data_IF_076123013760
#
_entry.id   IF_076123013760
#
_cell.length_a   1.000
_cell.length_b   1.000
_cell.length_c   1.000
_cell.angle_alpha   90.00
_cell.angle_beta   90.00
_cell.angle_gamma   90.00
#
_symmetry.space_group_name_H-M   'P 1'
#
loop_
_entity.id
_entity.type
_entity.pdbx_description
1 polymer ?
#
# COMPACT_ATOMS: atom_id res chain seq x y z
N UNK A 1 36.00 -12.51 -7.52
CA UNK A 1 35.79 -13.19 -8.68
C UNK A 1 34.24 -12.59 -10.00
N UNK A 2 35.13 -11.79 -10.48
CA UNK A 2 34.27 -11.07 -11.40
C UNK A 2 34.09 -11.68 -12.87
N UNK A 3 33.33 -10.92 -13.68
CA UNK A 3 32.86 -11.62 -15.48
C UNK A 3 34.07 -11.42 -16.02
N UNK A 4 35.25 -10.86 -16.05
CA UNK A 4 36.20 -10.61 -16.63
C UNK A 4 37.55 -11.54 -16.18
N UNK A 5 36.97 -12.36 -15.09
CA UNK A 5 38.07 -13.44 -14.82
C UNK A 5 37.23 -14.95 -15.18
N UNK A 6 35.93 -14.87 -14.84
CA UNK A 6 35.34 -16.04 -14.81
C UNK A 6 34.69 -16.20 -16.36
N UNK A 7 34.00 -15.51 -17.28
CA UNK A 7 33.13 -15.65 -17.69
C UNK A 7 33.73 -15.37 -19.20
N UNK A 8 34.67 -16.26 -19.53
CA UNK A 8 35.82 -15.53 -20.81
C UNK A 8 35.57 -16.60 -21.87
N UNK A 9 34.39 -17.53 -21.57
CA UNK A 9 34.31 -18.65 -22.78
C UNK A 9 32.88 -18.62 -23.60
N UNK A 10 32.92 -19.02 -24.68
CA UNK A 10 31.54 -19.03 -25.83
C UNK A 10 30.33 -18.98 -24.72
N UNK A 11 30.35 -20.45 -23.65
CA UNK A 11 29.32 -20.72 -23.09
C UNK A 11 28.71 -19.60 -22.09
N UNK A 12 29.82 -19.03 -21.67
CA UNK A 12 29.67 -17.71 -20.48
C UNK A 12 28.83 -16.66 -21.55
N UNK A 13 29.45 -15.90 -22.36
CA UNK A 13 28.84 -15.10 -23.17
C UNK A 13 27.64 -15.52 -23.85
N UNK A 14 27.03 -16.79 -23.92
CA UNK A 14 25.67 -17.21 -24.16
C UNK A 14 24.89 -17.40 -23.02
N UNK A 15 25.38 -17.21 -21.69
CA UNK A 15 24.83 -17.55 -20.35
C UNK A 15 24.82 -16.12 -19.89
N UNK A 16 25.35 -15.08 -20.29
CA UNK A 16 25.12 -13.58 -19.86
C UNK A 16 24.18 -12.87 -20.67
N UNK A 17 23.98 -13.12 -21.70
CA UNK A 17 22.93 -12.89 -22.64
C UNK A 17 21.39 -13.55 -22.19
N UNK A 18 21.73 -14.40 -22.35
CA UNK A 18 20.20 -14.71 -21.46
C UNK A 18 19.96 -14.99 -20.26
N UNK A 19 20.42 -14.58 -19.37
CA UNK A 19 20.92 -13.74 -18.02
C UNK A 19 20.19 -12.52 -18.32
N UNK A 20 20.85 -11.88 -18.84
CA UNK A 20 19.96 -10.29 -19.78
C UNK A 20 18.12 -9.98 -19.94
N UNK A 21 18.01 -11.60 -21.29
CA UNK A 21 17.19 -11.50 -21.33
C UNK A 21 15.98 -11.41 -20.16
N UNK A 22 16.39 -12.60 -19.25
CA UNK A 22 15.48 -13.37 -17.97
C UNK A 22 15.28 -11.67 -17.29
N UNK A 23 16.18 -10.97 -17.04
CA UNK A 23 15.86 -9.77 -16.19
C UNK A 23 14.85 -8.60 -17.00
N UNK A 24 15.48 -8.37 -18.44
CA UNK A 24 14.15 -7.84 -19.34
C UNK A 24 12.77 -8.48 -18.82
N UNK A 25 12.57 -10.02 -19.04
CA UNK A 25 11.25 -9.92 -18.48
C UNK A 25 11.02 -9.70 -17.15
N UNK A 26 11.49 -10.02 -16.66
CA UNK A 26 11.50 -10.04 -14.97
C UNK A 26 10.59 -8.05 -14.55
N UNK A 27 11.69 -7.14 -15.29
CA UNK A 27 11.56 -6.49 -15.19
C UNK A 27 10.22 -6.10 -15.77
N UNK A 28 9.65 -6.36 -17.06
CA UNK A 28 8.04 -6.18 -17.45
C UNK A 28 7.33 -6.93 -16.55
N UNK A 29 7.53 -8.06 -15.74
CA UNK A 29 6.53 -8.74 -15.03
C UNK A 29 6.44 -7.62 -13.96
N UNK A 30 7.34 -7.26 -13.52
CA UNK A 30 7.48 -6.26 -12.31
C UNK A 30 6.81 -4.90 -12.77
N UNK A 31 6.69 -4.41 -13.22
CA UNK A 31 5.68 -3.08 -14.21
C UNK A 31 4.28 -3.40 -14.09
N UNK A 32 3.74 -4.30 -14.51
CA UNK A 32 2.74 -4.77 -14.82
C UNK A 32 1.91 -5.51 -13.09
N UNK A 33 2.67 -5.89 -12.52
CA UNK A 33 1.92 -5.94 -11.32
C UNK A 33 2.26 -4.52 -10.50
N UNK A 34 3.14 -3.80 -10.50
CA UNK A 34 2.80 -2.12 -10.29
C UNK A 34 1.48 -1.37 -10.63
N UNK A 35 1.50 -1.87 -12.10
CA UNK A 35 0.52 -1.30 -12.63
C UNK A 35 -0.67 -1.68 -12.07
N UNK A 36 -0.92 -2.95 -11.78
CA UNK A 36 -2.37 -3.47 -11.44
C UNK A 36 -2.20 -2.90 -10.11
N UNK A 37 -1.35 -2.70 -9.00
CA UNK A 37 -1.68 -2.05 -7.97
C UNK A 37 -2.14 -0.69 -7.99
N UNK A 38 -1.15 0.23 -9.04
CA UNK A 38 -1.60 1.29 -9.01
C UNK A 38 -3.70 1.48 -9.50
N UNK A 39 -3.71 0.72 -10.16
CA UNK A 39 -5.17 0.86 -10.60
C UNK A 39 -6.35 0.21 -9.34
N UNK A 40 -5.73 -0.50 -8.97
CA UNK A 40 -6.52 -1.01 -7.55
C UNK A 40 -6.53 -0.32 -6.45
N UNK A 41 -5.30 0.35 -6.23
CA UNK A 41 -5.55 1.74 -5.79
C UNK A 41 -6.69 3.14 -5.50
N UNK A 42 -6.14 3.12 -7.02
CA UNK A 42 -7.52 4.19 -7.59
C UNK A 42 -8.31 3.90 -7.69
N UNK A 43 -9.10 2.80 -7.94
CA UNK A 43 -10.33 2.11 -7.54
C UNK A 43 -11.18 2.10 -6.21
N UNK A 44 -10.13 2.01 -5.28
CA UNK A 44 -10.02 2.04 -3.82
C UNK A 44 -10.00 3.51 -3.16
N UNK A 45 -9.38 4.19 -3.87
CA UNK A 45 -9.64 5.95 -3.69
C UNK A 45 -11.45 6.46 -3.95
N UNK A 46 -11.38 5.99 -5.53
CA UNK A 46 -13.05 6.41 -5.85
C UNK A 46 -13.92 5.56 -4.96
N UNK A 47 -14.05 4.20 -4.39
CA UNK A 47 -14.91 4.29 -3.86
C UNK A 47 -15.16 4.58 -2.04
N UNK A 48 -13.85 5.05 -1.69
CA UNK A 48 -13.53 5.48 -0.40
C UNK A 48 -13.65 7.03 -0.48
N UNK A 49 -13.83 7.92 -1.86
CA UNK A 49 -14.21 8.96 -1.70
C UNK A 49 -15.94 8.85 -1.78
N UNK A 50 -16.52 8.34 -2.43
CA UNK A 50 -17.98 7.52 -2.82
C UNK A 50 -18.63 7.46 -1.02
N UNK A 51 -17.84 7.06 -0.60
CA UNK A 51 -18.45 6.23 1.23
C UNK A 51 -18.80 8.04 1.73
N UNK A 52 -17.64 8.81 1.41
CA UNK A 52 -17.02 9.95 2.26
C UNK A 52 -18.59 10.63 1.55
N UNK A 53 -18.21 11.19 0.46
CA UNK A 53 -19.75 11.85 -0.04
C UNK A 53 -21.03 11.39 0.42
N UNK A 54 -21.58 10.12 0.68
CA UNK A 54 -22.26 9.94 0.40
C UNK A 54 -22.82 10.20 2.10
N UNK A 55 -22.08 9.75 3.26
CA UNK A 55 -21.97 10.13 4.26
C UNK A 55 -22.01 11.85 4.83
N UNK A 56 -21.75 12.27 4.11
CA UNK A 56 -21.67 14.23 4.37
C UNK A 56 -23.35 14.34 3.74
N UNK A 57 -24.13 13.72 2.83
CA UNK A 57 -25.60 13.55 3.08
C UNK A 57 -26.52 13.63 3.67
N UNK A 58 -26.53 14.12 5.09
CA UNK A 58 -27.37 14.49 6.09
C UNK A 58 -28.94 15.31 5.63
N UNK A 59 -29.99 14.82 5.85
CA UNK A 59 -31.34 15.52 5.62
C UNK A 59 -30.78 16.25 6.39
N UNK A 60 -32.05 17.61 6.64
CA UNK A 60 -32.44 18.10 7.54
C UNK A 60 -31.56 18.51 8.94
N UNK A 61 -30.00 19.01 7.84
CA UNK A 61 -29.06 19.78 8.90
C UNK A 61 -29.32 20.69 10.19
N UNK A 62 -30.79 21.46 10.07
CA UNK A 62 -31.49 22.03 10.35
C UNK A 62 -31.18 21.93 12.14
N UNK A 63 -32.20 20.46 12.12
CA UNK A 63 -32.83 20.05 13.12
C UNK A 63 -31.75 19.66 14.06
N UNK A 64 -30.65 19.02 13.70
CA UNK A 64 -29.23 18.90 14.51
C UNK A 64 -28.13 19.43 14.54
N UNK A 65 -28.60 20.73 14.53
CA UNK A 65 -27.72 22.50 14.77
C UNK A 65 -27.30 22.19 16.22
N UNK A 66 -26.28 22.27 15.88
CA UNK A 66 -25.05 22.44 17.74
C UNK A 66 -24.79 20.40 18.08
N UNK A 67 -25.49 19.90 17.07
CA UNK A 67 -24.68 18.22 17.71
C UNK A 67 -23.32 18.38 17.50
N UNK A 68 -22.67 17.19 18.70
CA UNK A 68 -21.85 17.34 18.71
C UNK A 68 -21.28 16.41 17.75
N UNK A 69 -21.99 15.27 17.99
CA UNK A 69 -22.00 14.09 17.17
C UNK A 69 -22.11 14.70 15.49
N UNK A 70 -22.90 15.18 15.19
CA UNK A 70 -23.38 15.45 13.55
C UNK A 70 -21.63 16.22 13.36
N UNK A 71 -21.15 17.45 14.01
CA UNK A 71 -20.04 17.95 13.81
C UNK A 71 -18.73 16.60 13.55
N UNK A 72 -18.56 16.10 14.66
CA UNK A 72 -18.04 14.96 14.31
C UNK A 72 -17.64 13.50 13.74
N UNK A 73 -19.38 13.10 12.88
CA UNK A 73 -19.54 12.77 11.69
C UNK A 73 -18.70 13.06 10.39
N UNK A 74 -18.89 14.36 10.74
CA UNK A 74 -18.74 15.39 9.15
C UNK A 74 -17.19 15.51 9.19
N UNK A 75 -16.42 15.99 10.34
CA UNK A 75 -15.27 15.75 10.34
C UNK A 75 -14.70 14.51 10.17
N UNK A 76 -15.37 13.59 10.41
CA UNK A 76 -15.06 11.54 10.34
C UNK A 76 -14.53 11.45 8.91
N UNK A 77 -15.94 12.13 8.24
CA UNK A 77 -15.95 12.02 7.24
C UNK A 77 -14.96 12.78 5.47
N UNK A 78 -14.89 14.01 6.53
CA UNK A 78 -14.01 14.68 5.68
C UNK A 78 -12.36 13.82 5.70
N UNK A 79 -11.97 13.46 6.59
CA UNK A 79 -10.36 12.79 7.19
C UNK A 79 -10.73 11.42 6.15
N UNK A 80 -12.19 11.09 5.98
CA UNK A 80 -11.86 9.48 4.99
C UNK A 80 -12.39 10.27 3.25
N UNK A 81 -12.33 11.22 3.36
CA UNK A 81 -11.79 11.60 1.52
C UNK A 81 -10.46 12.45 1.78
N UNK A 82 -9.96 12.82 2.79
CA UNK A 82 -8.00 12.80 2.95
C UNK A 82 -7.70 11.45 2.97
N UNK A 83 -8.50 10.77 3.37
CA UNK A 83 -7.18 9.19 3.23
C UNK A 83 -7.19 8.80 1.40
N UNK A 84 -9.18 8.94 0.91
CA UNK A 84 -9.14 8.63 -0.62
C UNK A 84 -8.30 9.65 -1.23
N UNK A 85 -7.85 10.60 -0.66
CA UNK A 85 -7.09 11.41 -1.89
C UNK A 85 -5.53 11.28 -1.99
N UNK A 86 -4.73 10.57 -0.40
CA UNK A 86 -4.01 9.99 -0.38
C UNK A 86 -3.67 8.73 -1.44
N UNK A 87 -4.49 8.07 -1.36
CA UNK A 87 -4.50 6.56 -2.05
C UNK A 87 -4.61 7.00 -3.58
N UNK A 88 -5.17 7.84 -4.31
CA UNK A 88 -4.81 8.79 -5.04
C UNK A 88 -3.31 9.32 -5.70
N UNK A 89 -2.97 10.01 -4.79
CA UNK A 89 -2.11 10.44 -5.17
C UNK A 89 -0.66 9.12 -4.86
N UNK A 90 -0.67 8.05 -4.59
CA UNK A 90 0.35 7.52 -4.12
C UNK A 90 -0.10 6.32 -5.57
N UNK A 91 -1.11 5.97 -6.12
CA UNK A 91 -1.39 5.68 -7.82
C UNK A 91 -0.81 6.29 -8.58
N UNK A 92 -1.01 7.52 -8.65
CA UNK A 92 -0.18 8.59 -9.58
C UNK A 92 0.96 8.44 -9.52
N UNK A 93 1.81 8.27 -8.16
CA UNK A 93 3.37 8.35 -8.10
C UNK A 93 3.60 6.89 -8.05
N UNK A 94 2.89 5.41 -8.06
CA UNK A 94 3.19 4.34 -9.01
C UNK A 94 3.26 3.70 -10.26
N UNK A 95 2.92 5.03 -10.84
CA UNK A 95 2.87 5.25 -12.17
C UNK A 95 3.98 5.62 -12.53
N UNK A 96 3.96 7.05 -12.40
CA UNK A 96 5.38 7.52 -12.52
C UNK A 96 7.11 6.42 -12.03
N UNK A 97 6.43 5.53 -11.12
CA UNK A 97 7.57 4.24 -11.01
C UNK A 97 7.74 3.20 -12.44
N UNK A 98 6.27 3.40 -13.03
CA UNK A 98 6.18 2.27 -13.82
C UNK A 98 7.19 2.78 -14.98
N UNK A 99 6.84 3.85 -15.14
CA UNK A 99 7.75 4.92 -16.07
C UNK A 99 9.56 4.91 -16.29
N UNK A 100 9.71 4.93 -15.23
CA UNK A 100 11.15 5.20 -14.53
C UNK A 100 11.71 3.51 -15.19
N UNK A 101 10.80 2.15 -14.60
CA UNK A 101 11.29 0.99 -14.78
C UNK A 101 11.16 0.88 -16.82
N UNK A 102 10.06 1.46 -17.56
CA UNK A 102 10.36 1.20 -19.03
C UNK A 102 11.38 1.84 -19.05
N UNK A 103 11.61 2.90 -18.82
CA UNK A 103 13.15 3.65 -19.24
C UNK A 103 14.93 2.88 -18.74
N UNK A 104 14.35 2.05 -17.93
CA UNK A 104 15.39 1.56 -17.28
C UNK A 104 15.70 -0.09 -18.27
N UNK A 105 14.85 -0.88 -18.40
CA UNK A 105 14.23 -1.40 -19.60
C UNK A 105 14.91 -1.05 -21.04
N UNK A 106 14.71 -0.09 -21.53
CA UNK A 106 15.32 0.37 -22.48
C UNK A 106 16.84 0.41 -22.73
N UNK A 107 17.11 1.17 -21.93
CA UNK A 107 18.63 1.43 -21.91
C UNK A 107 19.31 0.27 -21.50
N UNK A 108 18.70 -0.48 -20.90
CA UNK A 108 19.40 -2.14 -20.91
C UNK A 108 19.13 -2.71 -21.77
N UNK A 109 18.28 -2.86 -22.52
CA UNK A 109 17.96 -3.65 -24.27
C UNK A 109 19.25 -2.64 -25.06
N UNK A 110 19.56 -1.15 -24.95
CA UNK A 110 20.35 -0.81 -25.49
C UNK A 110 21.94 -1.35 -25.16
N UNK A 111 22.31 -1.43 -23.87
CA UNK A 111 23.34 -1.75 -23.46
C UNK A 111 23.61 -3.11 -23.79
N UNK A 112 22.48 -3.82 -23.56
CA UNK A 112 22.78 -5.71 -24.01
C UNK A 112 23.38 -5.81 -25.64
N UNK A 113 22.62 -4.94 -26.16
CA UNK A 113 22.96 -4.54 -27.88
C UNK A 113 24.62 -4.14 -28.23
N UNK A 114 24.96 -3.15 -27.41
CA UNK A 114 25.95 -2.38 -27.75
C UNK A 114 27.63 -3.65 -26.92
N UNK A 115 27.25 -4.45 -25.84
CA UNK A 115 27.98 -5.57 -25.72
C UNK A 115 27.81 -6.60 -26.96
N UNK A 116 26.43 -7.20 -27.21
CA UNK A 116 26.58 -7.85 -28.22
C UNK A 116 27.19 -7.48 -29.53
N UNK A 117 27.27 -6.38 -29.93
CA UNK A 117 27.82 -5.93 -31.09
C UNK A 117 29.31 -6.10 -30.98
N UNK A 118 29.89 -5.33 -29.85
CA UNK A 118 31.22 -5.42 -29.47
C UNK A 118 32.10 -6.65 -29.30
N UNK A 119 31.29 -7.81 -28.67
CA UNK A 119 31.89 -9.20 -28.68
C UNK A 119 32.00 -9.62 -29.84
N UNK A 120 30.72 -9.22 -30.77
CA UNK A 120 30.75 -9.66 -32.57
C UNK A 120 31.98 -9.45 -33.19
N UNK A 121 32.24 -8.20 -32.63
CA UNK A 121 33.41 -7.18 -33.80
C UNK A 121 34.68 -7.97 -32.98
N UNK A 122 34.51 -8.14 -32.09
CA UNK A 122 36.17 -8.37 -31.25
C UNK A 122 36.25 -10.31 -31.91
N UNK A 123 35.45 -11.05 -31.99
CA UNK A 123 35.16 -12.28 -32.30
C UNK A 123 35.46 -12.38 -33.79
N UNK A 124 34.65 -11.69 -34.62
CA UNK A 124 35.06 -11.49 -35.80
C UNK A 124 36.32 -11.15 -36.62
N UNK A 125 36.77 -10.35 -35.66
CA UNK A 125 38.68 -10.16 -35.71
C UNK A 125 39.89 -10.94 -35.39
N UNK A 126 39.60 -11.88 -34.56
CA UNK A 126 40.02 -13.06 -34.46
C UNK A 126 39.47 -14.04 -35.23
N UNK A 127 38.50 -14.18 -36.05
CA UNK A 127 38.26 -15.38 -36.68
C UNK A 127 38.73 -14.52 -38.12
N UNK A 128 38.59 -13.46 -38.45
CA UNK A 128 39.57 -13.60 -39.86
C UNK A 128 40.87 -13.27 -39.97
N UNK A 129 41.60 -13.34 -38.84
CA UNK A 129 42.92 -13.67 -38.21
C UNK A 129 43.47 -15.18 -38.52
N UNK A 130 42.65 -15.40 -37.94
CA UNK A 130 42.68 -17.16 -37.75
C UNK A 130 42.39 -17.46 -39.78
N UNK A 131 41.58 -17.09 -39.93
CA UNK A 131 41.48 -17.57 -40.99
C UNK A 131 42.55 -17.18 -42.36
N UNK A 132 43.19 -15.64 -42.48
CA UNK A 132 44.07 -15.55 -42.76
C UNK A 132 45.34 -16.26 -42.55
N UNK A 133 45.74 -17.01 -41.41
CA UNK A 133 47.14 -18.18 -41.22
C UNK A 133 46.85 -19.28 -41.76
N UNK A 134 45.58 -19.59 -42.18
CA UNK A 134 45.27 -20.98 -42.41
C UNK A 134 45.39 -20.61 -43.84
N UNK A 135 45.01 -19.68 -44.53
CA UNK A 135 44.88 -19.26 -45.98
C UNK A 135 46.43 -19.37 -46.58
N UNK A 136 47.88 -18.57 -45.83
CA UNK A 136 48.73 -18.48 -45.64
C UNK A 136 49.67 -19.89 -45.44
N UNK A 137 49.11 -20.53 -44.97
CA UNK A 137 49.55 -22.01 -44.40
C UNK A 137 49.61 -22.72 -45.87
N UNK A 138 48.48 -22.69 -46.13
CA UNK A 138 47.73 -23.51 -47.41
C UNK A 138 48.77 -22.94 -48.67
N UNK A 139 49.06 -21.68 -48.80
CA UNK A 139 49.73 -20.98 -49.89
C UNK A 139 51.17 -21.12 -49.52
N UNK A 140 51.70 -21.55 -48.38
CA UNK A 140 53.04 -22.40 -48.55
C UNK A 140 53.13 -23.27 -48.43
N UNK A 141 52.29 -24.22 -48.07
CA UNK A 141 52.68 -25.72 -48.34
C UNK A 141 52.61 -26.07 -50.20
N UNK A 142 51.68 -25.49 -50.65
CA UNK A 142 51.59 -25.46 -52.06
C UNK A 142 53.07 -25.02 -52.99
N UNK A 143 53.74 -24.31 -52.54
CA UNK A 143 55.05 -23.50 -52.92
C UNK A 143 56.06 -24.67 -52.63
N UNK A 144 56.46 -25.12 -51.75
CA UNK A 144 57.08 -25.93 -50.84
C UNK A 144 57.12 -27.56 -51.86
N UNK A 145 55.69 -28.20 -52.58
CA UNK A 145 55.55 -29.00 -52.55
C UNK A 145 56.07 -28.51 -54.08
N UNK A 146 55.95 -27.75 -54.64
CA UNK A 146 55.86 -27.38 -56.19
C UNK A 146 57.45 -27.10 -55.88
N UNK A 147 58.66 -26.25 -54.70
CA UNK A 147 59.95 -26.66 -55.21
C UNK A 147 60.67 -27.58 -54.84
N UNK A 148 60.28 -28.45 -53.93
CA UNK A 148 60.43 -29.67 -53.65
C UNK A 148 60.59 -30.87 -55.22
N UNK A 149 59.61 -30.48 -56.19
CA UNK A 149 59.35 -30.83 -57.48
C UNK A 149 60.56 -30.49 -58.36
N UNK A 150 60.69 -29.26 -58.82
CA UNK A 150 61.50 -28.70 -58.96
C UNK A 150 62.93 -28.82 -58.90
N UNK A 151 62.96 -29.20 -57.44
CA UNK A 151 64.46 -29.54 -56.81
C UNK A 151 64.86 -30.49 -57.42
N UNK A 152 63.84 -31.60 -57.31
CA UNK A 152 64.43 -33.09 -57.59
C UNK A 152 64.34 -33.35 -59.29
N UNK A 153 64.04 -32.46 -60.33
CA UNK A 153 64.17 -32.37 -61.64
C UNK A 153 65.45 -31.68 -62.11
N UNK A 154 66.08 -30.39 -61.11
CA UNK A 154 67.18 -29.54 -61.26
C UNK A 154 68.31 -30.50 -61.14
N UNK A 155 68.01 -31.41 -59.63
CA UNK A 155 69.19 -32.40 -59.59
C UNK A 155 69.31 -33.55 -60.31
N UNK A 156 68.45 -34.15 -60.98
CA UNK A 156 68.28 -34.85 -62.04
C UNK A 156 68.99 -34.68 -63.12
N UNK A 157 68.76 -33.32 -63.87
CA UNK A 157 69.13 -32.94 -64.95
C UNK A 157 70.56 -32.68 -65.06
N UNK A 158 71.21 -31.82 -63.76
CA UNK A 158 72.26 -31.85 -63.07
C UNK A 158 73.27 -32.96 -62.87
N UNK A 159 72.93 -33.93 -63.16
CA UNK A 159 73.48 -35.39 -62.54
C UNK A 159 73.55 -35.76 -63.70
N UNK A 160 72.98 -35.97 -64.26
CA UNK A 160 72.36 -36.90 -65.67
C UNK A 160 72.95 -35.94 -66.88
N UNK A 161 73.11 -34.97 -67.42
CA UNK A 161 73.35 -34.58 -67.98
C UNK A 161 74.65 -33.38 -67.95
N UNK A 162 75.79 -33.52 -67.25
CA UNK A 162 76.67 -33.50 -66.89
C UNK A 162 77.93 -32.34 -67.70
N UNK A 163 77.36 -31.58 -68.42
CA UNK A 163 77.97 -30.34 -69.23
C UNK A 163 76.62 -29.43 -69.28
N UNK A 164 77.06 -28.25 -69.12
CA UNK A 164 75.74 -26.99 -69.29
C UNK A 164 75.14 -26.99 -70.88
N UNK A 165 73.85 -26.49 -70.97
CA UNK A 165 73.59 -26.36 -72.32
C UNK A 165 72.05 -25.68 -71.97
N UNK A 166 71.51 -25.16 -73.29
CA UNK A 166 70.50 -24.10 -72.38
C UNK A 166 69.07 -24.99 -72.28
N UNK A 167 68.76 -25.80 -72.12
CA UNK A 167 67.78 -27.08 -71.10
C UNK A 167 68.23 -26.92 -69.51
N UNK A 168 69.45 -27.29 -69.56
CA UNK A 168 69.71 -26.72 -68.14
C UNK A 168 69.62 -25.80 -67.30
N UNK A 169 69.90 -24.30 -68.15
CA UNK A 169 69.61 -22.92 -67.68
C UNK A 169 68.09 -22.79 -67.46
N UNK A 170 67.68 -23.18 -68.60
CA UNK A 170 66.33 -22.83 -68.24
C UNK A 170 64.86 -23.82 -66.81
N UNK A 171 66.05 -25.26 -66.66
CA UNK A 171 65.57 -25.70 -65.61
C UNK A 171 66.21 -25.04 -63.72
N UNK A 172 67.46 -24.46 -64.27
CA UNK A 172 68.10 -23.87 -63.80
C UNK A 172 66.97 -22.35 -62.67
N UNK A 173 66.90 -21.59 -64.14
CA UNK A 173 66.26 -20.38 -63.90
C UNK A 173 64.57 -20.97 -62.98
N UNK A 174 63.86 -22.05 -63.74
CA UNK A 174 62.85 -22.08 -62.79
C UNK A 174 63.03 -22.39 -61.49
N UNK A 175 63.43 -23.60 -61.20
CA UNK A 175 64.26 -23.81 -59.75
C UNK A 175 64.35 -22.48 -58.96
N UNK A 176 64.86 -21.71 -59.35
CA UNK A 176 65.72 -20.10 -58.52
C UNK A 176 64.29 -19.84 -58.46
N UNK A 177 63.59 -19.57 -59.48
CA UNK A 177 61.99 -18.93 -59.44
C UNK A 177 61.51 -19.18 -58.07
N UNK A 178 60.87 -20.24 -58.24
CA UNK A 178 60.50 -21.24 -57.09
C UNK A 178 61.27 -21.41 -55.63
N UNK A 179 62.24 -21.08 -55.88
CA UNK A 179 63.18 -21.19 -54.46
C UNK A 179 63.00 -19.89 -54.01
N UNK A 180 62.80 -18.30 -54.56
CA UNK A 180 62.40 -17.07 -54.35
C UNK A 180 60.97 -17.09 -53.92
N UNK A 181 60.21 -17.72 -54.62
CA UNK A 181 58.31 -17.72 -54.45
C UNK A 181 58.29 -18.52 -53.01
N UNK A 182 58.71 -20.01 -52.66
CA UNK A 182 58.75 -20.71 -51.25
C UNK A 182 59.68 -19.31 -50.51
N UNK A 183 60.43 -18.54 -50.07
CA UNK A 183 61.11 -17.92 -49.34
C UNK A 183 60.09 -16.77 -48.79
N UNK A 184 59.57 -16.01 -50.08
CA UNK A 184 58.58 -15.13 -49.87
C UNK A 184 57.26 -15.67 -49.38
N UNK A 185 56.95 -16.55 -49.22
CA UNK A 185 55.30 -17.48 -49.15
C UNK A 185 55.87 -17.74 -47.67
N UNK A 186 57.33 -18.12 -47.24
CA UNK A 186 57.51 -18.38 -45.66
C UNK A 186 57.52 -17.52 -45.15
N UNK A 187 58.18 -15.87 -45.63
CA UNK A 187 58.34 -14.56 -45.14
C UNK A 187 56.44 -14.40 -44.68
N UNK A 188 55.61 -14.23 -45.52
CA UNK A 188 54.22 -14.07 -45.18
C UNK A 188 53.52 -14.89 -44.30
N UNK A 189 53.83 -15.97 -44.12
CA UNK A 189 53.45 -17.05 -43.76
C UNK A 189 54.18 -17.00 -41.52
N UNK A 190 55.42 -16.76 -41.78
CA UNK A 190 55.59 -16.58 -40.42
C UNK A 190 55.39 -15.41 -39.73
N UNK A 191 54.91 -14.09 -40.41
CA UNK A 191 54.75 -12.70 -40.17
C UNK A 191 53.03 -13.02 -39.98
N UNK A 192 52.52 -13.14 -40.58
CA UNK A 192 50.90 -13.87 -40.04
C UNK A 192 50.82 -14.53 -39.11
N UNK A 193 51.56 -15.91 -38.40
CA UNK A 193 51.95 -16.43 -37.75
C UNK A 193 51.56 -15.39 -36.09
N UNK A 194 53.09 -14.65 -36.54
CA UNK A 194 53.18 -13.78 -35.30
C UNK A 194 52.41 -12.32 -34.86
N UNK A 195 52.01 -11.78 -35.96
CA UNK A 195 50.82 -11.32 -35.90
C UNK A 195 49.76 -11.94 -35.28
N UNK A 196 49.23 -12.97 -35.04
CA UNK A 196 48.08 -13.88 -35.06
C UNK A 196 48.44 -13.71 -33.09
N UNK A 197 49.52 -14.32 -33.05
CA UNK A 197 49.89 -14.81 -31.93
C UNK A 197 49.80 -13.65 -30.49
N UNK A 198 50.35 -12.33 -31.32
CA UNK A 198 49.99 -11.16 -30.02
C UNK A 198 48.75 -11.12 -30.14
N UNK A 199 47.70 -11.14 -31.40
CA UNK A 199 46.44 -10.23 -31.31
C UNK A 199 45.83 -11.60 -30.72
N UNK A 200 45.95 -12.87 -30.21
CA UNK A 200 45.37 -13.92 -29.58
C UNK A 200 45.59 -13.59 -28.01
N UNK A 201 47.08 -12.93 -27.95
CA UNK A 201 47.63 -13.02 -26.17
C UNK A 201 46.38 -11.89 -26.05
N UNK A 202 46.53 -10.30 -26.91
CA UNK A 202 46.12 -9.90 -26.65
C UNK A 202 44.47 -9.25 -26.34
N UNK A 203 43.90 -10.37 -26.97
CA UNK A 203 42.09 -10.55 -27.34
C UNK A 203 41.85 -11.32 -26.04
N UNK A 204 42.59 -12.80 -25.07
CA UNK A 204 42.48 -13.04 -23.78
C UNK A 204 42.97 -12.23 -22.93
N UNK A 205 43.81 -11.56 -22.36
CA UNK A 205 44.81 -10.89 -21.64
C UNK A 205 44.12 -9.34 -21.33
N UNK A 206 43.48 -8.63 -22.26
CA UNK A 206 43.26 -7.47 -22.38
C UNK A 206 41.98 -7.14 -22.88
N UNK A 207 41.58 -7.12 -23.99
CA UNK A 207 40.49 -6.95 -24.79
C UNK A 207 39.13 -7.70 -24.30
N UNK A 208 39.19 -8.95 -24.12
CA UNK A 208 37.67 -9.64 -23.86
C UNK A 208 37.80 -9.62 -22.41
N UNK A 209 38.55 -9.27 -21.31
CA UNK A 209 38.73 -9.35 -20.09
C UNK A 209 38.38 -8.01 -19.56
N UNK A 210 38.55 -6.85 -20.34
CA UNK A 210 37.80 -5.36 -20.51
C UNK A 210 36.66 -5.30 -20.98
N UNK A 211 36.07 -6.13 -21.90
CA UNK A 211 35.06 -5.81 -22.15
C UNK A 211 33.85 -6.21 -21.34
N UNK A 212 34.49 -7.39 -20.37
CA UNK A 212 33.99 -8.29 -19.22
C UNK A 212 33.66 -7.84 -18.18
N UNK A 213 34.38 -6.25 -17.70
CA UNK A 213 34.66 -6.31 -16.51
C UNK A 213 33.56 -5.11 -16.61
N UNK A 214 33.90 -4.21 -18.32
CA UNK A 214 32.69 -3.13 -19.09
C UNK A 214 31.53 -3.62 -18.22
N UNK A 215 31.33 -4.34 -19.02
CA UNK A 215 29.52 -5.19 -18.61
C UNK A 215 29.15 -5.56 -17.65
N UNK A 216 30.09 -6.29 -16.49
CA UNK A 216 29.93 -6.09 -15.44
C UNK A 216 29.63 -4.79 -14.27
N UNK A 217 29.95 -3.77 -14.57
CA UNK A 217 30.24 -2.37 -13.94
C UNK A 217 28.56 -2.03 -14.64
N UNK A 218 28.52 -2.17 -15.92
CA UNK A 218 26.93 -2.09 -16.37
C UNK A 218 25.65 -2.35 -15.81
N UNK A 219 25.98 -3.86 -15.74
CA UNK A 219 24.90 -4.41 -14.88
C UNK A 219 24.93 -4.04 -13.72
N UNK A 220 25.48 -4.30 -12.66
CA UNK A 220 25.68 -3.45 -11.18
C UNK A 220 25.18 -2.37 -11.39
N UNK A 221 25.69 -1.42 -12.26
CA UNK A 221 24.59 0.16 -12.04
C UNK A 221 23.19 -0.25 -12.47
N UNK A 222 23.02 -0.83 -13.44
CA UNK A 222 21.13 -1.10 -13.64
C UNK A 222 20.66 -2.16 -12.42
N UNK A 223 21.54 -2.71 -11.81
CA UNK A 223 20.91 -3.38 -10.43
C UNK A 223 20.30 -2.34 -9.57
N UNK A 224 21.40 -1.56 -9.17
CA UNK A 224 21.24 -0.41 -8.16
C UNK A 224 20.04 0.73 -8.85
N UNK A 225 19.96 0.42 -9.68
CA UNK A 225 19.04 1.65 -10.38
C UNK A 225 17.64 0.88 -10.06
N UNK A 226 17.62 -0.37 -10.29
CA UNK A 226 16.35 -1.15 -10.22
C UNK A 226 15.60 -1.22 -8.74
N UNK A 227 16.79 -1.73 -8.07
CA UNK A 227 16.56 -1.25 -6.64
C UNK A 227 16.34 -0.39 -6.08
N UNK A 228 16.83 0.68 -6.12
CA UNK A 228 16.19 2.34 -6.22
C UNK A 228 14.05 2.51 -6.47
N UNK A 229 14.77 2.37 -7.51
CA UNK A 229 12.80 1.90 -8.21
C UNK A 229 11.91 0.85 -7.31
N UNK A 230 12.78 0.13 -7.02
CA UNK A 230 11.77 -0.69 -5.96
C UNK A 230 11.66 -0.35 -4.75
N UNK A 231 12.49 0.52 -3.98
CA UNK A 231 12.39 0.83 -2.87
C UNK A 231 10.93 2.03 -3.01
N UNK A 232 11.11 2.79 -4.36
CA UNK A 232 10.16 3.94 -4.46
C UNK A 232 8.49 3.13 -4.25
N UNK A 233 8.88 2.09 -5.10
CA UNK A 233 7.45 1.07 -5.10
C UNK A 233 7.23 0.58 -3.85
N UNK A 234 8.08 0.92 -2.98
CA UNK A 234 7.82 0.32 -1.44
C UNK A 234 7.39 1.26 -0.82
N UNK A 235 7.98 2.72 -1.24
CA UNK A 235 7.91 3.82 -0.14
C UNK A 235 6.23 4.07 -0.37
N UNK A 236 5.83 4.37 -1.72
CA UNK A 236 4.21 4.59 -2.36
C UNK A 236 3.07 3.46 -2.28
N UNK A 237 3.90 2.18 -1.87
CA UNK A 237 2.85 1.40 -1.27
C UNK A 237 2.76 1.35 0.12
N UNK A 238 3.15 2.13 0.94
CA UNK A 238 2.96 2.04 2.00
C UNK A 238 2.16 2.55 3.10
N UNK A 239 0.96 1.60 3.81
CA UNK A 239 -0.26 2.14 4.03
C UNK A 239 0.35 2.58 5.64
N UNK A 240 1.47 2.87 6.48
CA UNK A 240 1.76 2.95 7.58
C UNK A 240 2.67 4.05 7.71
N UNK A 241 2.76 4.91 6.66
CA UNK A 241 3.27 6.16 6.33
C UNK A 241 2.69 7.17 7.35
N UNK A 242 3.36 8.39 8.17
CA UNK A 242 3.15 9.15 9.07
C UNK A 242 1.83 9.84 8.70
N UNK A 243 1.98 10.15 6.80
CA UNK A 243 0.73 10.30 6.59
C UNK A 243 -0.55 9.78 7.19
N UNK A 244 -0.43 8.72 6.54
CA UNK A 244 -2.33 7.98 7.63
C UNK A 244 -2.06 7.81 8.89
N UNK A 245 -1.06 7.96 9.92
CA UNK A 245 -1.39 7.55 10.95
C UNK A 245 -1.64 9.43 11.39
N UNK A 246 -1.72 10.29 10.63
CA UNK A 246 -2.24 11.47 10.83
C UNK A 246 -3.49 11.98 10.28
N UNK A 247 -3.75 11.27 9.75
CA UNK A 247 -5.25 11.23 9.57
C UNK A 247 -6.08 9.96 10.32
N UNK A 248 -5.64 8.89 11.14
CA UNK A 248 -6.10 8.28 11.90
C UNK A 248 -6.11 8.87 13.14
N UNK A 249 -5.29 9.29 13.72
CA UNK A 249 -4.96 10.68 14.82
C UNK A 249 -6.04 11.87 14.99
N UNK A 250 -6.83 12.67 13.22
CA UNK A 250 -7.81 13.48 13.66
C UNK A 250 -8.65 13.17 13.72
N UNK A 251 -8.99 11.31 12.94
CA UNK A 251 -10.58 11.07 13.35
C UNK A 251 -10.56 10.37 14.75
N UNK A 252 -9.34 9.74 15.50
CA UNK A 252 -9.49 9.33 16.73
C UNK A 252 -9.43 11.14 17.71
N UNK A 253 -9.34 12.27 17.68
CA UNK A 253 -9.26 13.09 18.15
C UNK A 253 -10.63 13.88 18.20
N UNK A 254 -11.37 13.73 16.88
CA UNK A 254 -12.70 14.08 16.95
C UNK A 254 -13.56 13.21 17.26
N UNK A 255 -13.54 12.37 17.27
CA UNK A 255 -14.67 11.21 17.95
C UNK A 255 -14.00 11.37 19.82
N UNK A 256 -12.93 11.49 20.25
CA UNK A 256 -12.82 11.79 21.50
C UNK A 256 -13.16 12.75 21.90
N UNK A 257 -13.42 14.03 21.10
CA UNK A 257 -13.91 15.64 21.56
C UNK A 257 -15.59 15.31 21.88
N UNK A 258 -16.39 14.51 21.72
CA UNK A 258 -17.59 14.63 22.08
C UNK A 258 -17.66 14.24 23.50
N UNK A 259 -18.21 14.84 24.22
CA UNK A 259 -19.02 15.09 25.79
C UNK A 259 -20.20 14.96 25.29
N UNK A 260 -20.61 13.87 25.90
CA UNK A 260 -22.21 13.60 26.10
C UNK A 260 -22.83 14.34 26.93
N UNK A 261 -22.52 14.93 27.76
CA UNK A 261 -23.12 16.12 28.58
C UNK A 261 -23.50 17.51 27.99
N UNK A 262 -23.24 17.52 27.03
CA UNK A 262 -22.72 19.00 26.47
C UNK A 262 -23.78 18.74 24.77
N UNK A 263 -24.20 17.35 24.18
CA UNK A 263 -25.28 17.47 23.16
C UNK A 263 -26.27 17.76 22.99
N UNK A 264 -27.02 18.31 23.99
CA UNK A 264 -28.50 19.04 23.99
C UNK A 264 -28.42 20.58 24.50
N UNK A 265 -26.73 20.50 24.72
CA UNK A 265 -26.43 22.14 25.02
C UNK A 265 -27.30 23.43 24.09
N UNK A 266 -26.81 23.84 23.02
CA UNK A 266 -27.22 24.68 22.29
C UNK A 266 -29.15 24.23 22.01
N UNK A 267 -29.45 22.84 21.62
CA UNK A 267 -30.67 22.55 21.62
C UNK A 267 -31.93 23.07 22.77
N UNK A 268 -31.06 22.89 23.73
CA UNK A 268 -31.99 23.16 25.02
C UNK A 268 -31.91 24.87 25.33
N UNK A 269 -31.00 25.01 25.16
CA UNK A 269 -30.52 26.93 25.05
C UNK A 269 -31.40 27.67 23.86
N UNK A 270 -31.63 27.06 22.70
CA UNK A 270 -32.30 27.20 21.47
C UNK A 270 -33.93 27.26 21.66
N UNK A 271 -34.12 25.31 22.42
CA UNK A 271 -35.66 25.67 23.11
C UNK A 271 -36.33 25.80 24.36
N UNK A 272 -35.60 26.58 25.44
CA UNK A 272 -35.51 27.17 26.41
C UNK A 272 -37.02 27.43 26.82
N UNK A 273 -37.79 27.07 27.86
CA UNK A 273 -39.25 27.60 27.80
C UNK A 273 -39.43 28.31 29.31
N UNK A 274 -40.04 29.06 29.90
CA UNK A 274 -40.51 29.10 31.23
C UNK A 274 -41.33 27.72 31.77
N UNK A 275 -41.18 27.09 32.78
CA UNK A 275 -42.35 25.92 33.51
C UNK A 275 -43.50 26.52 33.06
N UNK A 276 -44.31 25.70 32.68
CA UNK A 276 -46.25 26.18 32.86
C UNK A 276 -46.67 26.70 33.98
N UNK A 277 -47.08 27.43 33.09
CA UNK A 277 -47.76 28.51 34.20
C UNK A 277 -49.27 27.70 35.26
N UNK A 278 -48.44 27.82 36.65
CA UNK A 278 -49.24 27.00 37.29
C UNK A 278 -50.75 27.10 37.27
N UNK A 279 -51.27 26.40 37.26
CA UNK A 279 -53.23 25.78 37.62
C UNK A 279 -53.22 25.91 38.67
N UNK A 280 -54.11 27.39 38.94
CA UNK A 280 -54.55 27.41 40.31
C UNK A 280 -56.11 26.81 40.50
N UNK A 281 -56.24 26.66 41.06
CA UNK A 281 -57.44 26.12 41.75
C UNK A 281 -57.74 26.80 42.68
N UNK A 282 -58.84 27.31 43.14
CA UNK A 282 -59.36 28.60 43.86
C UNK A 282 -60.78 28.33 44.72
N UNK A 283 -61.08 28.15 44.99
CA UNK A 283 -62.86 28.28 45.79
C UNK A 283 -63.28 29.59 45.04
N UNK A 284 -64.31 29.33 44.43
CA UNK A 284 -65.08 30.55 43.66
C UNK A 284 -66.09 30.90 44.22
N UNK A 285 -65.31 32.08 44.98
CA UNK A 285 -65.95 32.49 45.98
C UNK A 285 -67.82 33.55 45.92
N UNK A 286 -67.30 33.54 44.45
CA UNK A 286 -69.35 34.36 44.27
C UNK A 286 -70.50 32.93 44.31
N UNK A 287 -69.76 32.31 44.60
CA UNK A 287 -70.95 30.87 44.64
C UNK A 287 -71.49 31.03 46.23
N UNK A 288 -71.02 31.13 47.34
CA UNK A 288 -71.19 31.50 48.65
C UNK A 288 -72.09 33.15 48.50
N UNK A 289 -72.07 33.94 47.99
CA UNK A 289 -71.60 35.39 48.40
C UNK A 289 -73.43 35.71 48.72
N UNK A 290 -74.48 35.18 47.95
CA UNK A 290 -75.77 35.44 48.39
C UNK A 290 -76.39 34.26 49.25
N UNK A 291 -75.76 33.51 50.01
CA UNK A 291 -75.83 32.38 50.70
C UNK A 291 -76.39 32.75 51.86
N UNK A 292 -76.84 33.37 52.81
CA UNK A 292 -76.84 33.67 54.47
C UNK A 292 -76.82 32.01 55.00
N UNK A 293 -76.00 32.15 55.79
CA UNK A 293 -75.31 30.93 56.19
C UNK A 293 -73.65 30.83 57.00
N UNK A 294 -73.16 29.12 57.34
CA UNK A 294 -72.29 28.94 58.06
C UNK A 294 -70.80 28.37 56.53
N UNK A 295 -71.72 28.75 55.88
CA UNK A 295 -70.50 28.16 54.51
C UNK A 295 -69.68 28.65 54.43
N UNK A 296 -68.41 28.46 54.60
CA UNK A 296 -67.08 29.26 54.63
C UNK A 296 -66.28 28.68 53.34
N UNK A 297 -65.47 29.82 52.17
CA UNK A 297 -64.56 29.28 51.20
C UNK A 297 -63.39 28.56 51.67
N UNK A 298 -63.06 27.55 51.73
CA UNK A 298 -61.81 26.77 51.44
C UNK A 298 -61.94 26.21 53.10
N UNK A 299 -62.85 25.75 53.69
CA UNK A 299 -63.64 25.41 54.87
C UNK A 299 -64.46 24.34 54.93
N UNK A 300 -64.37 23.04 55.42
CA UNK A 300 -65.36 22.25 55.04
C UNK A 300 -66.66 22.17 56.57
N UNK A 301 -67.45 22.37 55.74
CA UNK A 301 -68.77 22.72 56.75
C UNK A 301 -69.30 21.21 57.26
N UNK A 302 -69.19 21.28 58.85
CA UNK A 302 -69.10 19.93 59.64
C UNK A 302 -70.44 20.45 60.36
N UNK A 303 -71.62 19.77 60.30
CA UNK A 303 -73.13 19.82 61.14
C UNK A 303 -73.39 18.48 61.15
N UNK A 304 -74.96 18.46 61.90
CA UNK A 304 -75.53 17.04 61.99
C UNK A 304 -75.89 16.72 60.39
N UNK A 305 -75.64 17.27 59.11
CA UNK A 305 -76.31 16.66 57.92
C UNK A 305 -74.49 16.38 57.32
N UNK A 306 -73.64 16.74 57.79
CA UNK A 306 -72.56 16.89 56.96
C UNK A 306 -71.71 15.18 57.64
N UNK A 307 -71.87 15.40 59.08
CA UNK A 307 -70.43 14.43 60.07
C UNK A 307 -70.25 13.53 59.69
N UNK A 308 -71.51 12.64 59.52
CA UNK A 308 -71.13 11.03 58.95
C UNK A 308 -70.60 10.83 57.69
N UNK A 309 -71.05 11.57 56.71
CA UNK A 309 -70.11 11.62 55.24
C UNK A 309 -68.67 11.80 55.50
N UNK A 310 -68.71 13.25 56.44
CA UNK A 310 -67.05 13.48 56.75
C UNK A 310 -66.57 12.28 57.38
N UNK A 311 -66.68 11.54 57.92
CA UNK A 311 -66.44 10.56 58.96
C UNK A 311 -66.19 9.62 58.34
N UNK A 312 -66.83 9.10 56.84
CA UNK A 312 -66.54 7.73 56.48
C UNK A 312 -65.61 8.28 55.35
N UNK A 313 -65.29 9.62 55.01
CA UNK A 313 -64.32 10.20 53.82
C UNK A 313 -63.24 10.36 54.64
N UNK A 314 -63.19 10.53 55.92
CA UNK A 314 -61.99 10.39 56.59
C UNK A 314 -61.54 8.90 56.96
N UNK A 315 -62.02 7.97 57.17
CA UNK A 315 -61.39 6.59 57.26
C UNK A 315 -60.98 6.07 55.93
N UNK A 316 -62.10 6.36 54.45
CA UNK A 316 -61.39 6.02 53.18
C UNK A 316 -60.12 6.53 52.77
N UNK A 317 -60.09 7.90 53.19
CA UNK A 317 -58.99 8.36 53.11
C UNK A 317 -57.47 7.69 53.39
N UNK A 318 -57.59 7.64 55.38
CA UNK A 318 -57.03 6.97 55.50
C UNK A 318 -56.64 6.02 55.39
N UNK A 319 -57.62 4.72 55.27
CA UNK A 319 -57.33 3.51 54.02
C UNK A 319 -56.56 3.81 53.31
N UNK A 320 -56.51 4.72 52.05
CA UNK A 320 -55.90 4.69 51.00
C UNK A 320 -54.75 5.74 51.35
N UNK A 321 -54.11 6.10 51.83
CA UNK A 321 -52.81 6.41 52.62
C UNK A 321 -51.97 5.61 53.09
N UNK A 322 -52.25 4.60 53.95
CA UNK A 322 -52.17 3.62 54.30
C UNK A 322 -51.48 2.39 53.00
N UNK A 323 -52.47 2.37 52.02
CA UNK A 323 -52.08 1.77 51.12
C UNK A 323 -50.99 2.01 50.29
N UNK A 324 -51.37 3.18 50.24
CA UNK A 324 -49.83 3.97 49.46
C UNK A 324 -48.60 3.92 50.18
N UNK A 325 -48.92 4.19 51.27
CA UNK A 325 -47.65 3.77 52.23
C UNK A 325 -47.10 1.99 52.08
N UNK A 326 -48.08 1.45 51.94
CA UNK A 326 -47.43 -0.11 52.16
C UNK A 326 -46.80 -0.41 50.83
N UNK A 327 -47.45 0.13 49.58
CA UNK A 327 -46.80 0.26 47.96
C UNK A 327 -45.56 0.47 48.13
N UNK A 328 -45.53 1.76 48.90
CA UNK A 328 -44.20 2.66 48.85
C UNK A 328 -42.97 1.75 49.37
N UNK A 329 -43.40 1.29 50.38
CA UNK A 329 -42.09 0.10 51.59
C UNK A 329 -41.72 -1.29 50.85
N UNK A 330 -43.13 -1.78 50.03
CA UNK A 330 -42.79 -2.91 48.97
C UNK A 330 -41.52 -2.61 47.85
N UNK A 331 -41.68 -1.06 47.51
CA UNK A 331 -40.81 -0.98 46.31
C UNK A 331 -39.94 -0.41 46.96
N UNK A 332 -39.43 -0.06 48.00
CA UNK A 332 -37.91 0.65 48.44
C UNK A 332 -37.26 -0.91 49.08
N UNK A 333 -38.08 -1.54 49.09
CA UNK A 333 -37.86 -3.16 49.47
C UNK A 333 -37.13 -4.07 49.00
N UNK A 334 -37.69 -3.56 47.65
CA UNK A 334 -37.31 -4.51 46.75
C UNK A 334 -36.48 -3.65 45.33
N UNK A 335 -36.09 -2.71 46.01
CA UNK A 335 -34.89 -2.06 45.27
C UNK A 335 -33.51 -1.89 46.58
N UNK A 336 -34.09 -2.25 47.71
CA UNK A 336 -32.90 -1.91 48.56
C UNK A 336 -32.82 -3.96 48.58
N UNK A 337 -33.42 -4.81 47.94
CA UNK A 337 -33.14 -6.47 48.01
C UNK A 337 -32.17 -6.62 46.95
N UNK A 338 -31.34 -6.17 45.78
CA UNK A 338 -30.70 -6.43 45.06
C UNK A 338 -29.44 -6.62 45.36
N UNK A 339 -28.57 -7.91 45.32
CA UNK A 339 -27.16 -8.05 45.45
C UNK A 339 -26.49 -7.24 45.17
N UNK A 340 -25.13 -7.03 46.12
CA UNK A 340 -24.45 -6.40 45.58
C UNK A 340 -23.11 -5.87 44.42
N UNK A 341 -23.51 -4.26 43.86
CA UNK A 341 -23.08 -4.20 43.03
C UNK A 341 -20.99 -4.09 42.69
N UNK A 342 -21.11 -5.21 41.57
CA UNK A 342 -19.70 -5.41 41.62
C UNK A 342 -19.05 -4.25 40.58
N UNK A 343 -17.87 -3.46 41.33
CA UNK A 343 -17.62 -2.84 39.88
C UNK A 343 -16.72 -2.71 39.02
N UNK A 344 -17.84 -2.90 38.25
CA UNK A 344 -16.98 -3.08 36.37
C UNK A 344 -16.52 -2.19 36.33
N UNK A 345 -15.00 -1.94 36.38
CA UNK A 345 -14.34 -1.38 35.47
C UNK A 345 -14.15 -1.46 34.13
N UNK A 346 -14.42 -0.05 33.52
CA UNK A 346 -15.02 -0.77 31.76
C UNK A 346 -12.80 -0.97 31.15
N UNK A 347 -12.64 -2.04 31.34
CA UNK A 347 -11.39 -2.60 30.85
C UNK A 347 -11.60 -2.90 29.16
N UNK A 348 -11.34 -2.02 28.43
CA UNK A 348 -10.82 -2.51 27.09
C UNK A 348 -10.81 -3.83 26.48
N UNK A 349 -11.59 -4.72 26.05
CA UNK A 349 -11.02 -5.54 25.03
C UNK A 349 -12.25 -6.28 24.43
N UNK A 350 -12.07 -6.45 23.28
CA UNK A 350 -13.41 -6.76 22.01
C UNK A 350 -13.96 -7.97 22.58
N UNK A 351 -15.42 -7.44 22.76
CA UNK A 351 -16.56 -8.80 22.69
C UNK A 351 -17.66 -7.94 21.92
N UNK A 352 -17.88 -8.55 20.59
CA UNK A 352 -19.29 -7.79 19.54
C UNK A 352 -20.20 -8.72 20.39
N UNK A 353 -21.01 -8.39 21.49
CA UNK A 353 -22.16 -8.67 21.78
C UNK A 353 -22.53 -7.86 23.20
N UNK A 354 -23.22 -6.62 22.79
CA UNK A 354 -23.71 -6.01 23.26
C UNK A 354 -24.61 -4.96 22.38
N UNK A 355 -25.04 -4.78 21.89
CA UNK A 355 -26.08 -4.09 20.88
C UNK A 355 -27.85 -3.96 21.76
N UNK A 356 -27.74 -4.39 22.79
CA UNK A 356 -28.89 -4.22 23.74
C UNK A 356 -28.93 -3.22 24.67
N UNK A 357 -28.94 -2.20 24.83
CA UNK A 357 -29.18 -0.95 25.39
C UNK A 357 -30.51 -1.19 26.55
N UNK A 358 -30.08 -2.12 27.24
CA UNK A 358 -31.48 -2.12 28.28
C UNK A 358 -30.51 -2.09 29.94
N UNK A 359 -29.69 -1.25 29.97
CA UNK A 359 -29.15 -1.46 30.70
C UNK A 359 -29.88 -0.99 32.32
N UNK A 360 -29.27 -2.07 33.75
CA UNK A 360 -29.24 -1.98 35.00
C UNK A 360 -30.03 -0.44 35.74
N UNK A 361 -29.29 0.86 34.82
CA UNK A 361 -29.92 1.98 34.90
C UNK A 361 -31.45 2.56 34.41
N UNK A 362 -31.90 1.99 33.44
CA UNK A 362 -32.92 2.07 33.12
C UNK A 362 -34.23 1.21 33.71
N UNK A 363 -33.66 0.30 34.51
CA UNK A 363 -34.54 -0.18 35.61
C UNK A 363 -34.86 0.78 36.95
N UNK A 364 -33.71 1.19 37.18
CA UNK A 364 -33.68 1.84 38.60
C UNK A 364 -34.56 3.29 38.35
N UNK A 365 -33.97 3.84 37.21
CA UNK A 365 -34.98 4.94 36.69
C UNK A 365 -36.83 5.04 36.64
N UNK A 366 -36.75 3.67 36.00
CA UNK A 366 -38.60 3.74 36.27
C UNK A 366 -38.74 3.00 37.82
N UNK A 367 -37.84 2.67 38.54
CA UNK A 367 -38.62 2.18 39.83
C UNK A 367 -38.41 4.05 40.51
N UNK A 368 -37.30 4.85 40.35
CA UNK A 368 -37.02 6.18 40.94
C UNK A 368 -38.86 6.58 40.48
N UNK A 369 -39.17 7.00 39.12
CA UNK A 369 -40.33 7.02 38.73
C UNK A 369 -41.74 7.22 39.42
N UNK A 370 -41.51 5.84 39.39
CA UNK A 370 -42.76 5.37 39.90
C UNK A 370 -42.77 5.37 41.65
N UNK A 371 -41.94 5.17 42.23
CA UNK A 371 -41.55 5.83 43.92
C UNK A 371 -42.24 7.15 44.22
N UNK A 372 -41.86 7.99 43.15
CA UNK A 372 -42.04 9.43 43.00
C UNK A 372 -43.68 9.95 43.00
N UNK A 373 -44.12 8.98 42.19
CA UNK A 373 -45.59 9.11 41.95
C UNK A 373 -46.63 8.34 42.95
N UNK A 374 -46.27 7.15 43.46
CA UNK A 374 -46.52 7.03 44.65
C UNK A 374 -46.33 8.00 45.89
N UNK A 375 -45.40 9.03 46.48
CA UNK A 375 -45.34 9.87 47.29
C UNK A 375 -45.84 10.91 46.78
N UNK A 376 -46.14 11.86 45.77
CA UNK A 376 -46.92 12.79 44.92
C UNK A 376 -48.61 12.31 45.58
N UNK A 377 -49.36 11.42 45.20
CA UNK A 377 -50.41 10.50 45.71
C UNK A 377 -50.24 10.43 47.30
N UNK A 378 -49.72 9.73 47.80
CA UNK A 378 -49.49 9.94 49.21
C UNK A 378 -49.65 11.47 50.12
N UNK A 379 -48.62 12.35 49.38
CA UNK A 379 -48.97 13.39 49.85
C UNK A 379 -50.29 13.97 49.64
N UNK A 380 -51.13 14.25 48.70
CA UNK A 380 -51.84 14.38 47.87
C UNK A 380 -52.94 14.04 49.24
N UNK A 381 -53.35 12.85 49.63
CA UNK A 381 -54.39 12.25 50.32
C UNK A 381 -54.10 12.94 51.58
N UNK A 382 -52.92 13.09 52.19
CA UNK A 382 -52.44 13.36 53.82
C UNK A 382 -52.83 14.94 53.79
N UNK A 383 -53.11 15.71 52.27
CA UNK A 383 -53.83 17.09 52.78
C UNK A 383 -55.35 17.03 53.29
N UNK A 384 -55.85 16.30 52.29
CA UNK A 384 -57.21 16.21 52.32
C UNK A 384 -57.57 15.93 53.25
#
# INVERSE_FOLDING_TARGET
MGFSSALQGRAAHEALIVRQDAELRLMETMKRSIQLKAKCDREYAIGLAAVAQQGMKTDRADEMQGSLITKAWRSYMDELDHQAKQFKSNAELLEVVCEKLTHLSQDKRKARKAYQEEHAKIAARLNHLTDEVVRKKAEYQKHLEGYKALRTRFEEHYIKSGRGGRKLDDVRDKYQKACRKLHLTHNEYVLSITEAVEVEKDFRTVLLPGLLEHQQSVQESFILLWKNILQETSQHGDLTSDKFKEIQKRIDNVINSINPSEEYREFTEKHKTSPTTPLVFQFDDALIEDIPGKLQSNTLTVDNLTVDWLRTRLIDLEMSVKECQEKQLKMIEHANGGSPIANGSITRNGSTASNGIQSPKDSQNRQSKDLNALRCQEKQKQKL
#
